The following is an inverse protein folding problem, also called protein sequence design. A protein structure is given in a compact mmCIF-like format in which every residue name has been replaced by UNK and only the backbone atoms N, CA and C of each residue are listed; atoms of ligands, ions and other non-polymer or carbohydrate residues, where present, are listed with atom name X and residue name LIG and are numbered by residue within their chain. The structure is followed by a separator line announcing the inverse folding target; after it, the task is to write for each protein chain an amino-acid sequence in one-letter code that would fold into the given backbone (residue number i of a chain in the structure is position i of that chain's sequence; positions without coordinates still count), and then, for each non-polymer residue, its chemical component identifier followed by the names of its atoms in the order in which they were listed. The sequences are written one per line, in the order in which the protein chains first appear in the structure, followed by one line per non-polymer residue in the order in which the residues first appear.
data_IF_805165648842
#
_entry.id   IF_805165648842
#
_cell.length_a   1.000
_cell.length_b   1.000
_cell.length_c   1.000
_cell.angle_alpha   90.00
_cell.angle_beta   90.00
_cell.angle_gamma   90.00
#
_symmetry.space_group_name_H-M   'P 1'
#
loop_
_entity.id
_entity.type
_entity.pdbx_description
1 polymer ?
#
# COMPACT_ATOMS: atom_id res chain seq x y z
N UNK A 1 -12.79 -10.09 21.20
CA UNK A 1 -11.93 -10.29 19.60
C UNK A 1 -10.53 -10.27 20.14
N UNK A 2 -9.70 -11.55 20.53
CA UNK A 2 -9.09 -11.62 21.23
C UNK A 2 -7.07 -11.37 20.65
N UNK A 3 -6.61 -10.42 21.06
CA UNK A 3 -5.21 -9.95 20.32
C UNK A 3 -3.78 -10.69 21.13
N UNK A 4 -3.40 -11.39 20.92
CA UNK A 4 -2.71 -11.81 21.59
C UNK A 4 -1.48 -11.31 22.05
N UNK A 5 -1.38 -11.68 23.74
CA UNK A 5 -0.47 -10.92 24.27
C UNK A 5 1.02 -10.77 23.98
N UNK A 6 1.78 -9.50 24.73
CA UNK A 6 2.87 -9.40 24.45
C UNK A 6 3.79 -8.72 23.33
N UNK A 7 4.09 -7.84 23.01
CA UNK A 7 5.57 -7.31 23.07
C UNK A 7 5.83 -5.64 23.38
N UNK A 8 7.08 -5.97 24.55
CA UNK A 8 7.64 -4.83 25.08
C UNK A 8 8.16 -3.57 24.08
N UNK A 9 7.64 -2.21 24.44
CA UNK A 9 8.06 -1.23 23.71
C UNK A 9 9.87 -0.96 24.24
N UNK A 10 10.68 -0.43 23.01
CA UNK A 10 12.02 0.02 23.29
C UNK A 10 11.89 1.24 22.05
N UNK A 11 12.30 2.63 23.35
CA UNK A 11 12.19 3.69 22.65
C UNK A 11 13.25 4.07 21.60
N UNK A 12 13.32 4.29 20.52
CA UNK A 12 14.42 4.84 19.88
C UNK A 12 13.77 5.99 18.90
N UNK A 13 14.60 7.12 18.41
CA UNK A 13 14.08 8.18 17.66
C UNK A 13 14.09 8.24 16.26
N UNK A 14 13.02 8.99 15.93
CA UNK A 14 12.30 9.11 14.70
C UNK A 14 13.54 9.65 13.82
N UNK A 15 13.84 8.75 12.80
CA UNK A 15 14.06 9.20 11.18
C UNK A 15 13.61 9.26 10.26
N UNK A 16 12.93 9.90 8.84
CA UNK A 16 11.98 9.91 8.52
C UNK A 16 12.48 10.07 6.71
N UNK A 17 14.10 9.26 7.33
CA UNK A 17 15.24 8.89 5.39
C UNK A 17 15.18 7.87 4.74
N UNK A 18 14.30 6.90 5.08
CA UNK A 18 13.93 5.91 4.27
C UNK A 18 13.30 5.36 2.96
N UNK A 19 13.17 7.05 2.17
CA UNK A 19 12.70 6.80 0.71
C UNK A 19 12.90 7.62 -0.26
N UNK A 20 14.20 8.30 -0.12
CA UNK A 20 14.90 8.75 -1.05
C UNK A 20 16.47 8.38 -1.78
N UNK A 21 17.01 7.32 -1.09
CA UNK A 21 18.11 7.00 -1.64
C UNK A 21 17.75 5.91 -3.01
N UNK A 22 17.99 6.39 -4.53
CA UNK A 22 18.29 5.70 -5.77
C UNK A 22 17.54 6.75 -6.49
N UNK A 23 17.26 8.45 -6.62
CA UNK A 23 17.30 8.95 -7.93
C UNK A 23 18.50 9.02 -8.70
N UNK A 24 18.80 7.61 -9.22
CA UNK A 24 20.33 7.92 -10.49
C UNK A 24 19.75 8.61 -11.51
N UNK A 25 20.57 9.94 -11.77
CA UNK A 25 20.09 10.77 -13.22
C UNK A 25 20.17 9.97 -14.39
N UNK A 26 19.45 9.84 -15.42
CA UNK A 26 20.05 9.01 -16.47
C UNK A 26 20.11 10.72 -17.02
N UNK A 27 21.47 11.10 -17.15
CA UNK A 27 22.30 11.82 -18.43
C UNK A 27 22.45 10.58 -19.41
N UNK A 28 22.23 11.35 -20.57
CA UNK A 28 22.62 10.87 -21.93
C UNK A 28 21.31 9.39 -22.53
N UNK A 29 20.66 10.22 -23.17
CA UNK A 29 19.70 9.83 -24.45
C UNK A 29 18.94 11.09 -25.42
N UNK A 30 20.20 12.41 -25.80
CA UNK A 30 19.64 13.15 -26.74
C UNK A 30 19.31 12.60 -27.88
N UNK A 31 17.75 12.63 -28.29
CA UNK A 31 17.70 11.96 -29.79
C UNK A 31 17.51 13.59 -30.32
N UNK A 32 18.07 13.97 -30.87
CA UNK A 32 17.88 15.10 -31.73
C UNK A 32 16.74 15.20 -32.44
N UNK A 33 15.32 15.20 -32.17
CA UNK A 33 14.31 15.20 -33.42
C UNK A 33 13.21 16.39 -33.05
N UNK A 34 13.31 17.17 -33.85
CA UNK A 34 12.95 18.97 -33.91
C UNK A 34 10.96 19.01 -33.63
N UNK A 35 10.68 19.38 -32.40
CA UNK A 35 9.20 20.28 -32.57
C UNK A 35 8.10 19.29 -31.84
N UNK A 36 7.79 19.71 -30.54
CA UNK A 36 7.03 20.02 -29.71
C UNK A 36 7.17 20.08 -28.40
N UNK A 37 7.26 21.81 -27.78
CA UNK A 37 7.34 21.88 -26.35
C UNK A 37 6.08 21.65 -25.97
N UNK A 38 6.12 20.75 -25.18
CA UNK A 38 5.02 19.92 -23.96
C UNK A 38 5.94 19.02 -22.95
N UNK A 39 6.42 20.16 -22.32
CA UNK A 39 7.23 19.33 -20.91
C UNK A 39 6.26 18.63 -20.35
N UNK A 40 6.69 17.06 -20.71
CA UNK A 40 6.19 16.02 -20.06
C UNK A 40 6.82 15.55 -19.06
N UNK A 41 6.11 16.35 -17.83
CA UNK A 41 6.31 15.93 -16.34
C UNK A 41 5.34 14.86 -16.28
N UNK A 42 5.89 13.48 -16.39
CA UNK A 42 5.37 12.44 -16.14
C UNK A 42 5.93 12.24 -14.62
N UNK A 43 4.81 12.93 -13.85
CA UNK A 43 4.23 11.98 -12.81
C UNK A 43 4.46 10.97 -13.18
N UNK A 44 5.28 10.33 -12.45
CA UNK A 44 4.80 8.62 -12.14
C UNK A 44 3.88 8.85 -11.71
N UNK A 45 2.42 8.57 -11.78
CA UNK A 45 1.28 8.28 -11.29
C UNK A 45 1.14 6.95 -10.93
N UNK A 46 1.68 6.97 -9.58
CA UNK A 46 1.18 5.99 -8.56
C UNK A 46 0.09 5.31 -9.04
N UNK A 47 0.55 4.03 -9.45
CA UNK A 47 -0.90 3.25 -10.07
C UNK A 47 -1.70 2.83 -8.30
N UNK A 48 -2.97 3.88 -7.90
CA UNK A 48 -3.48 3.05 -6.66
C UNK A 48 -4.75 3.15 -6.40
N UNK A 49 -5.14 2.49 -6.10
CA UNK A 49 -6.86 2.76 -5.22
C UNK A 49 -7.07 2.95 -4.05
N UNK A 50 -8.45 3.86 -3.52
CA UNK A 50 -8.43 3.38 -2.43
C UNK A 50 -9.50 2.83 -1.99
N UNK A 51 -9.06 2.08 -1.12
CA UNK A 51 -10.00 0.75 -0.52
C UNK A 51 -11.26 1.27 0.81
N UNK A 52 -11.13 2.46 1.59
CA UNK A 52 -11.76 2.35 2.55
C UNK A 52 -11.35 3.72 2.51
N UNK A 53 -12.16 4.77 3.26
CA UNK A 53 -11.66 5.83 3.78
C UNK A 53 -13.42 6.40 4.60
N UNK A 54 -12.72 6.59 5.85
CA UNK A 54 -13.77 7.45 7.02
C UNK A 54 -13.43 8.39 7.44
N UNK A 55 -13.92 9.63 8.03
CA UNK A 55 -13.64 10.42 8.66
C UNK A 55 -14.52 10.97 9.56
N UNK A 56 -14.22 11.27 11.00
CA UNK A 56 -15.23 11.48 11.91
C UNK A 56 -14.49 12.56 12.64
N UNK A 57 -15.03 12.77 13.60
CA UNK A 57 -14.58 13.94 15.02
C UNK A 57 -13.49 13.32 15.26
N UNK A 58 -13.71 11.88 15.98
CA UNK A 58 -13.19 11.01 17.31
C UNK A 58 -12.20 9.92 16.08
N UNK A 59 -11.95 9.93 14.43
CA UNK A 59 -11.24 8.76 13.68
C UNK A 59 -11.29 9.32 13.01
N UNK A 60 -10.01 9.04 12.17
CA UNK A 60 -10.22 8.80 10.22
C UNK A 60 -8.98 7.85 10.47
N UNK A 61 -10.07 6.92 9.36
CA UNK A 61 -9.31 6.16 8.65
C UNK A 61 -9.00 5.97 7.11
N UNK A 62 -8.10 5.82 6.67
CA UNK A 62 -7.09 5.40 5.22
C UNK A 62 -6.80 3.94 4.80
N UNK A 63 -7.03 3.35 3.83
CA UNK A 63 -6.82 2.09 3.39
C UNK A 63 -6.87 2.09 1.89
N UNK A 64 -5.32 2.56 1.40
CA UNK A 64 -5.18 1.84 -0.24
C UNK A 64 -4.20 0.98 -0.44
N UNK A 65 -4.30 0.31 -1.98
CA UNK A 65 -3.08 -0.50 -2.29
C UNK A 65 -2.89 0.38 -3.56
N UNK A 66 -1.26 0.00 -3.70
CA UNK A 66 -0.68 0.60 -4.78
C UNK A 66 0.11 -0.23 -5.41
N UNK A 67 0.93 0.05 -6.71
CA UNK A 67 2.11 -0.45 -7.09
C UNK A 67 3.36 0.51 -6.85
N UNK A 68 4.54 -0.23 -6.29
CA UNK A 68 5.56 0.77 -6.25
C UNK A 68 6.49 0.52 -7.47
N UNK A 69 7.53 0.64 -7.52
CA UNK A 69 8.87 0.83 -8.61
C UNK A 69 9.52 -0.34 -9.17
N UNK A 70 9.11 -1.28 -7.68
CA UNK A 70 9.86 -3.04 -7.62
C UNK A 70 8.53 -3.88 -8.29
N UNK A 71 7.19 -3.19 -8.76
CA UNK A 71 6.16 -3.46 -9.12
C UNK A 71 5.75 -4.68 -7.76
N UNK A 72 5.84 -4.47 -6.94
CA UNK A 72 5.20 -5.17 -5.66
C UNK A 72 4.14 -4.04 -5.51
N UNK A 73 2.93 -5.38 -4.84
CA UNK A 73 1.46 -4.67 -4.01
C UNK A 73 1.67 -4.42 -3.00
N UNK A 74 1.78 -3.07 -3.01
CA UNK A 74 1.79 -2.71 -1.17
C UNK A 74 0.13 -2.31 -0.96
N UNK A 75 -0.38 -2.53 0.43
CA UNK A 75 -1.36 -2.14 1.38
C UNK A 75 -1.15 -1.29 2.47
N UNK A 76 -1.29 0.31 2.16
CA UNK A 76 -1.08 0.88 3.28
C UNK A 76 -2.43 1.25 4.14
N UNK A 77 -2.16 1.30 5.51
CA UNK A 77 -3.51 1.18 6.33
C UNK A 77 -3.00 2.37 7.01
N UNK A 78 -4.06 2.98 8.08
CA UNK A 78 -3.75 4.41 8.09
C UNK A 78 -5.20 4.48 9.35
N UNK A 79 -4.70 4.59 10.59
CA UNK A 79 -6.05 4.92 11.72
C UNK A 79 -5.65 6.14 12.65
N UNK A 80 -6.12 6.92 12.44
CA UNK A 80 -5.73 8.36 13.33
C UNK A 80 -6.64 8.69 14.73
N UNK A 81 -6.36 9.29 15.53
CA UNK A 81 -7.37 9.76 16.55
C UNK A 81 -7.63 9.45 17.87
N UNK A 82 -8.89 10.26 18.71
CA UNK A 82 -9.00 10.33 19.89
C UNK A 82 -9.63 8.57 20.28
N UNK A 83 -10.12 8.19 19.09
CA UNK A 83 -10.83 6.88 19.05
C UNK A 83 -8.91 5.79 19.33
N UNK A 84 -7.80 6.12 18.74
CA UNK A 84 -7.03 5.00 18.20
C UNK A 84 -6.03 5.32 19.69
N UNK A 85 -6.18 6.48 19.80
CA UNK A 85 -5.49 6.77 21.29
C UNK A 85 -6.09 6.24 22.86
N UNK A 86 -6.91 5.64 22.68
CA UNK A 86 -7.96 5.41 23.68
C UNK A 86 -7.69 3.57 23.88
N UNK A 87 -7.76 3.29 22.61
CA UNK A 87 -7.36 1.82 22.47
C UNK A 87 -5.68 1.28 22.25
N UNK A 88 -4.93 2.35 22.11
CA UNK A 88 -3.50 2.01 21.81
C UNK A 88 -2.58 2.57 22.32
N UNK A 89 -3.37 3.59 23.46
CA UNK A 89 -2.29 4.87 23.99
C UNK A 89 -1.48 6.11 23.13
N UNK A 90 -1.47 5.59 21.97
CA UNK A 90 -0.81 6.43 20.95
C UNK A 90 -1.76 6.84 19.97
N UNK A 91 -1.60 8.44 19.20
CA UNK A 91 -2.99 8.98 18.54
C UNK A 91 -3.13 8.42 17.27
N UNK A 92 -2.40 7.66 16.63
CA UNK A 92 -1.78 7.08 14.99
C UNK A 92 -1.48 5.53 15.34
N UNK A 93 -1.68 5.00 13.98
CA UNK A 93 -1.60 3.52 14.22
C UNK A 93 -1.56 3.30 12.26
N UNK A 94 -0.35 2.77 12.16
CA UNK A 94 -0.10 1.98 10.51
C UNK A 94 -0.25 0.66 10.63
N UNK A 95 -0.14 0.06 9.12
CA UNK A 95 -0.59 -1.05 9.25
C UNK A 95 -0.57 -1.47 7.35
N UNK A 96 0.33 -1.87 7.32
CA UNK A 96 1.09 -2.57 6.41
C UNK A 96 1.22 -3.72 5.26
N UNK A 97 0.58 -4.38 4.59
CA UNK A 97 1.35 -5.33 3.59
C UNK A 97 2.36 -5.25 2.25
N UNK A 98 3.21 -6.05 1.98
CA UNK A 98 3.68 -5.96 0.80
C UNK A 98 4.14 -7.37 0.12
N UNK A 99 3.52 -7.47 -0.89
CA UNK A 99 3.01 -8.51 -1.95
C UNK A 99 3.90 -8.82 -2.99
N UNK A 100 5.61 -9.75 -3.17
CA UNK A 100 6.12 -9.78 -4.42
C UNK A 100 5.53 -10.03 -5.39
N UNK A 101 6.22 -9.16 -6.59
CA UNK A 101 5.28 -9.35 -7.98
C UNK A 101 5.27 -11.09 -8.49
N UNK A 102 6.01 -11.91 -7.80
CA UNK A 102 5.64 -13.51 -8.28
C UNK A 102 4.44 -13.99 -7.20
N UNK A 103 4.04 -13.52 -6.35
CA UNK A 103 3.08 -13.64 -5.35
C UNK A 103 1.56 -12.60 -6.07
N UNK A 104 1.65 -11.73 -6.77
CA UNK A 104 1.36 -10.77 -7.66
C UNK A 104 0.36 -11.75 -8.70
N UNK A 105 1.49 -12.23 -9.29
CA UNK A 105 0.89 -13.00 -10.55
C UNK A 105 -0.29 -13.84 -10.04
N UNK A 106 -0.28 -14.28 -8.96
CA UNK A 106 -1.89 -15.33 -8.20
C UNK A 106 -2.69 -14.97 -8.38
N UNK A 107 -2.62 -13.38 -7.95
CA UNK A 107 -4.05 -12.56 -7.87
C UNK A 107 -4.57 -12.33 -9.82
N UNK A 108 -3.42 -12.34 -10.72
CA UNK A 108 -4.19 -12.14 -12.52
C UNK A 108 -4.51 -13.26 -12.42
N UNK A 109 -4.07 -14.56 -12.10
CA UNK A 109 -4.63 -15.71 -11.67
C UNK A 109 -6.28 -16.13 -11.38
N UNK A 110 -6.45 -15.80 -10.81
CA UNK A 110 -7.29 -15.62 -9.83
C UNK A 110 -8.42 -14.80 -9.99
N UNK A 111 -8.57 -13.48 -10.01
CA UNK A 111 -9.17 -12.30 -10.56
C UNK A 111 -9.40 -13.10 -12.10
N UNK A 112 -8.41 -13.76 -13.29
CA UNK A 112 -8.62 -14.00 -14.53
C UNK A 112 -8.76 -12.72 -15.05
N UNK A 113 -7.88 -11.84 -14.53
CA UNK A 113 -7.31 -10.51 -15.53
C UNK A 113 -6.06 -10.84 -16.03
N UNK A 114 -5.71 -9.78 -17.14
CA UNK A 114 -4.34 -10.28 -17.91
C UNK A 114 -3.23 -9.89 -17.10
N UNK A 115 -2.06 -10.58 -17.32
CA UNK A 115 -1.13 -10.68 -16.49
C UNK A 115 -0.41 -8.99 -16.57
N UNK A 116 0.15 -8.64 -15.54
CA UNK A 116 0.31 -6.85 -15.66
C UNK A 116 -0.50 -6.13 -15.76
N UNK A 117 -2.36 -6.38 -15.96
CA UNK A 117 -2.82 -5.14 -16.04
C UNK A 117 -3.29 -4.87 -14.80
N UNK A 118 -2.42 -3.93 -14.36
CA UNK A 118 -2.16 -3.45 -12.92
C UNK A 118 -3.13 -2.56 -11.94
N UNK A 119 -4.13 -1.88 -13.19
CA UNK A 119 -4.87 -1.09 -13.34
C UNK A 119 -6.47 -1.77 -13.05
N UNK A 120 -6.38 -2.81 -13.89
CA UNK A 120 -7.32 -3.83 -13.59
C UNK A 120 -7.81 -4.86 -12.01
N UNK A 121 -6.61 -5.14 -11.97
CA UNK A 121 -6.20 -5.88 -10.59
C UNK A 121 -6.80 -4.74 -9.61
N UNK A 122 -6.27 -3.63 -9.56
CA UNK A 122 -6.17 -2.84 -8.18
C UNK A 122 -7.49 -2.35 -8.50
N UNK A 123 -8.65 -1.83 -9.42
CA UNK A 123 -9.92 -2.18 -9.63
C UNK A 123 -10.87 -3.22 -8.76
N UNK A 124 -10.50 -4.28 -9.36
CA UNK A 124 -10.89 -5.70 -8.25
C UNK A 124 -10.46 -5.80 -7.58
N UNK A 125 -9.18 -5.34 -6.54
CA UNK A 125 -9.22 -5.53 -5.08
C UNK A 125 -9.86 -4.19 -4.72
N UNK A 126 -10.38 -3.23 -5.13
CA UNK A 126 -11.09 -2.44 -4.34
C UNK A 126 -12.82 -2.47 -4.59
N UNK A 127 -13.06 -3.77 -6.09
CA UNK A 127 -14.68 -3.55 -5.90
C UNK A 127 -14.69 -5.41 -4.92
N UNK A 128 -13.65 -5.79 -4.22
CA UNK A 128 -13.63 -7.17 -3.50
C UNK A 128 -13.61 -6.42 -2.08
N UNK A 129 -12.32 -5.62 -1.78
CA UNK A 129 -12.00 -5.01 -0.34
C UNK A 129 -12.42 -3.45 -0.09
N UNK A 130 -13.66 -3.03 -0.60
CA UNK A 130 -13.88 -1.77 -0.88
C UNK A 130 -14.43 -1.62 0.69
N UNK A 131 -14.02 -1.83 1.86
CA UNK A 131 -14.76 -1.65 3.07
C UNK A 131 -14.10 -1.81 4.31
N UNK A 132 -14.57 -1.47 5.39
CA UNK A 132 -13.75 -1.31 7.09
C UNK A 132 -13.27 -2.27 6.95
N UNK A 133 -12.61 -3.46 6.09
CA UNK A 133 -11.98 -4.67 7.33
C UNK A 133 -11.40 -5.15 5.96
N UNK A 134 -10.82 -4.28 5.31
CA UNK A 134 -9.98 -4.25 4.11
C UNK A 134 -8.79 -5.11 4.26
N UNK A 135 -7.91 -4.55 5.60
CA UNK A 135 -6.71 -5.13 5.88
C UNK A 135 -6.70 -7.21 6.17
N UNK A 136 -7.78 -7.30 7.29
CA UNK A 136 -8.00 -8.82 7.92
C UNK A 136 -8.63 -9.65 6.32
N UNK A 137 -9.90 -9.12 5.91
CA UNK A 137 -10.29 -9.95 4.69
C UNK A 137 -9.07 -10.19 3.78
N UNK A 138 -8.41 -9.08 3.10
CA UNK A 138 -7.15 -9.15 2.08
C UNK A 138 -6.11 -10.69 2.87
N UNK A 139 -5.51 -10.53 3.78
CA UNK A 139 -5.06 -10.80 4.79
C UNK A 139 -5.65 -12.40 5.03
N UNK A 140 -6.78 -12.96 5.18
CA UNK A 140 -7.41 -13.99 4.92
C UNK A 140 -7.59 -14.85 3.63
N UNK A 141 -7.65 -13.84 2.61
CA UNK A 141 -7.87 -13.87 0.96
C UNK A 141 -6.54 -14.75 1.07
N UNK A 142 -5.96 -14.21 0.91
CA UNK A 142 -4.10 -14.26 0.52
C UNK A 142 -3.79 -15.56 1.22
N UNK A 143 -4.11 -15.98 2.54
CA UNK A 143 -4.24 -17.24 3.28
C UNK A 143 -4.47 -18.78 2.74
N UNK A 144 -5.99 -18.27 2.25
CA UNK A 144 -6.80 -19.31 1.90
C UNK A 144 -6.06 -19.60 0.26
N UNK A 145 -5.49 -18.82 -0.58
CA UNK A 145 -5.30 -18.47 -1.77
C UNK A 145 -3.66 -19.03 -1.72
N UNK A 146 -2.85 -19.46 -0.59
CA UNK A 146 -1.18 -19.42 -0.45
C UNK A 146 -0.72 -18.69 -1.11
N UNK A 147 -1.42 -17.14 -1.00
CA UNK A 147 -0.29 -15.91 -1.09
C UNK A 147 0.81 -15.58 -0.06
N UNK A 148 1.81 -15.28 -0.54
CA UNK A 148 2.85 -14.84 0.38
C UNK A 148 2.73 -12.92 0.55
N UNK A 149 3.17 -12.93 1.77
CA UNK A 149 3.01 -11.23 1.83
C UNK A 149 4.05 -11.22 3.25
N UNK A 150 4.51 -9.92 3.07
CA UNK A 150 5.49 -9.36 4.25
C UNK A 150 4.52 -8.48 4.81
N UNK A 151 3.97 -8.24 6.28
CA UNK A 151 3.21 -7.62 7.11
C UNK A 151 3.87 -6.84 8.02
N UNK A 152 3.75 -5.35 8.21
CA UNK A 152 4.29 -4.38 9.10
C UNK A 152 3.29 -4.04 10.05
N UNK A 153 3.49 -3.40 11.33
CA UNK A 153 2.14 -2.81 11.90
C UNK A 153 3.15 -2.18 13.03
N UNK A 154 2.53 -0.40 12.81
CA UNK A 154 3.58 0.49 13.88
C UNK A 154 2.27 0.94 14.57
N UNK A 155 2.51 0.84 15.86
CA UNK A 155 1.57 0.93 16.99
C UNK A 155 2.25 3.03 17.24
#
# INVERSE_FOLDING_TARGET
MDIPHEYRVRNGKHNWDYFNEALVPVSDFVSEDSKSNRTVINHFALEREILYSIESPDIKISMEVSFNAKGQLVFDGYDIGKTVNDFFGEPDYEYHYTIEPEEVNKFYALYKIESGDRSGLLKALKDRFGHDKAYSAMGIFMKEHGIHYASFIWP
#
